data_IF_571802520063
#
_entry.id   IF_571802520063
#
_cell.length_a   1.000
_cell.length_b   1.000
_cell.length_c   1.000
_cell.angle_alpha   90.00
_cell.angle_beta   90.00
_cell.angle_gamma   90.00
#
_symmetry.space_group_name_H-M   'P 1'
#
loop_
_entity.id
_entity.type
_entity.pdbx_description
1 polymer ?
#
# COMPACT_ATOMS: atom_id res chain seq x y z
N UNK A 1 12.78 23.36 10.77
CA UNK A 1 11.86 23.26 9.51
C UNK A 1 11.22 21.43 9.83
N UNK A 2 12.19 20.78 9.33
CA UNK A 2 12.37 19.14 9.49
C UNK A 2 10.93 18.87 10.65
N UNK A 3 11.36 19.12 11.60
CA UNK A 3 10.91 18.91 13.33
C UNK A 3 9.84 19.42 13.55
N UNK A 4 9.21 20.26 12.39
CA UNK A 4 7.90 21.16 12.47
C UNK A 4 7.13 20.50 11.60
N UNK A 5 7.73 20.09 10.68
CA UNK A 5 6.93 19.44 9.72
C UNK A 5 6.23 18.18 10.10
N UNK A 6 7.07 17.40 10.84
CA UNK A 6 6.38 15.82 11.19
C UNK A 6 5.76 16.14 12.32
N UNK A 7 5.11 17.14 13.20
CA UNK A 7 4.22 17.56 14.10
C UNK A 7 2.80 17.96 13.39
N UNK A 8 2.93 17.65 12.05
CA UNK A 8 1.54 18.17 11.12
C UNK A 8 0.82 16.36 11.22
N UNK A 9 -0.51 16.27 11.57
CA UNK A 9 -1.14 15.29 11.32
C UNK A 9 -1.12 14.61 10.25
N UNK A 10 -1.75 15.83 9.46
CA UNK A 10 -2.17 15.79 8.01
C UNK A 10 -1.09 14.92 7.07
N UNK A 11 -1.39 13.71 6.25
CA UNK A 11 -0.32 12.74 5.88
C UNK A 11 0.17 13.91 4.45
N UNK A 12 -1.13 14.62 3.94
CA UNK A 12 -0.54 15.53 2.62
C UNK A 12 0.18 16.80 2.90
N UNK A 13 -0.03 17.63 3.75
CA UNK A 13 0.35 18.71 4.39
C UNK A 13 1.67 18.53 5.10
N UNK A 14 1.67 17.24 5.54
CA UNK A 14 3.10 16.63 6.16
C UNK A 14 3.99 16.73 4.96
N UNK A 15 3.48 15.83 3.76
CA UNK A 15 4.53 15.56 2.85
C UNK A 15 4.86 16.76 2.13
N UNK A 16 3.92 17.90 2.21
CA UNK A 16 4.26 19.23 1.27
C UNK A 16 5.67 19.90 2.01
N UNK A 17 4.93 20.15 3.63
CA UNK A 17 5.99 20.82 4.79
C UNK A 17 7.03 19.73 4.43
N UNK A 18 7.44 18.69 4.16
CA UNK A 18 8.44 18.07 4.48
C UNK A 18 9.43 18.09 3.17
N UNK A 19 9.31 18.51 1.68
CA UNK A 19 9.30 18.66 0.57
C UNK A 19 9.87 20.21 0.73
N UNK A 20 9.44 21.16 1.53
CA UNK A 20 9.92 22.50 1.41
C UNK A 20 10.49 22.36 2.02
N UNK A 21 11.12 22.06 3.02
CA UNK A 21 12.15 21.83 3.97
C UNK A 21 13.26 21.32 2.92
N UNK A 22 13.40 20.19 2.40
CA UNK A 22 14.13 19.52 1.59
C UNK A 22 14.10 20.28 0.17
N UNK A 23 13.67 21.23 -0.32
CA UNK A 23 13.86 22.11 -1.04
C UNK A 23 14.90 23.36 -0.66
N UNK A 24 14.40 23.59 0.58
CA UNK A 24 15.54 24.62 1.36
C UNK A 24 16.93 24.23 1.35
N UNK A 25 16.79 22.80 2.30
CA UNK A 25 18.18 21.62 1.85
C UNK A 25 18.70 21.93 1.11
N UNK A 26 18.57 22.00 -0.29
CA UNK A 26 18.70 21.45 -1.50
C UNK A 26 19.50 23.31 -1.65
N UNK A 27 18.80 24.26 -2.05
CA UNK A 27 19.17 25.57 -2.03
C UNK A 27 20.30 25.55 -1.36
N UNK A 28 20.99 25.59 0.34
CA UNK A 28 21.57 25.76 1.05
C UNK A 28 23.13 25.20 0.89
N UNK A 29 22.75 23.36 0.01
CA UNK A 29 24.34 22.63 0.46
C UNK A 29 24.38 22.04 -1.17
N UNK A 30 23.11 22.37 -2.00
CA UNK A 30 23.12 21.46 -3.24
C UNK A 30 24.38 22.22 -4.19
N UNK A 31 25.12 20.82 -5.25
CA UNK A 31 25.83 22.00 -6.00
C UNK A 31 25.31 22.55 -6.73
N UNK A 32 25.79 23.81 -7.11
CA UNK A 32 25.25 25.25 -7.99
C UNK A 32 26.24 25.80 -8.79
N UNK A 33 25.87 26.63 -9.80
CA UNK A 33 27.49 27.21 -10.69
C UNK A 33 27.88 28.28 -9.73
N UNK A 34 27.03 28.77 -8.34
CA UNK A 34 27.80 29.73 -7.38
C UNK A 34 28.42 28.49 -6.09
N UNK A 35 28.69 27.20 -5.97
CA UNK A 35 28.93 26.63 -5.10
C UNK A 35 29.14 25.21 -5.68
N UNK A 36 30.39 24.82 -7.12
CA UNK A 36 30.94 23.74 -7.40
C UNK A 36 30.95 22.34 -6.26
N UNK A 37 31.92 23.10 -4.97
CA UNK A 37 31.88 22.04 -3.70
C UNK A 37 30.62 21.76 -3.45
N UNK A 38 29.20 21.93 -3.83
CA UNK A 38 28.02 21.46 -3.26
C UNK A 38 27.97 20.17 -3.36
N UNK A 39 26.97 19.68 -2.32
CA UNK A 39 26.76 18.06 -1.94
C UNK A 39 26.21 17.85 -3.47
N UNK A 40 26.63 16.74 -4.56
CA UNK A 40 25.78 16.06 -5.08
C UNK A 40 24.06 15.80 -5.12
N UNK A 41 23.20 15.70 -5.34
CA UNK A 41 21.66 15.39 -5.62
C UNK A 41 21.60 13.98 -4.80
N UNK A 42 21.81 12.87 -5.19
CA UNK A 42 22.47 11.83 -4.80
C UNK A 42 22.49 12.05 -2.99
N UNK A 43 23.88 12.46 -2.60
CA UNK A 43 23.88 12.42 -1.59
C UNK A 43 23.66 12.86 -0.49
N UNK A 44 22.84 14.37 -0.87
CA UNK A 44 21.90 15.62 -0.25
C UNK A 44 20.74 14.82 0.21
N UNK A 45 19.94 13.94 -0.98
CA UNK A 45 19.08 12.91 -0.59
C UNK A 45 18.99 11.93 -0.05
N UNK A 46 20.14 10.72 -0.06
CA UNK A 46 20.66 10.10 1.62
C UNK A 46 20.47 10.81 2.84
N UNK A 47 21.69 11.59 2.94
CA UNK A 47 21.35 12.73 4.52
C UNK A 47 20.57 13.24 4.96
N UNK A 48 19.63 13.59 3.72
CA UNK A 48 18.16 13.95 4.14
C UNK A 48 17.17 13.10 4.63
N UNK A 49 17.37 11.96 3.87
CA UNK A 49 16.70 10.94 4.71
C UNK A 49 17.11 10.10 5.57
N UNK A 50 17.89 10.21 6.26
CA UNK A 50 18.85 9.65 7.09
C UNK A 50 18.29 10.69 8.44
N UNK A 51 18.20 11.92 8.15
CA UNK A 51 17.75 12.93 9.23
C UNK A 51 16.57 13.01 9.45
N UNK A 52 15.27 12.67 8.18
CA UNK A 52 14.17 12.07 8.58
C UNK A 52 14.34 11.48 9.95
N UNK A 53 14.55 9.83 9.05
CA UNK A 53 14.76 8.71 9.86
C UNK A 53 14.88 9.12 11.30
N UNK A 54 15.96 9.68 11.37
CA UNK A 54 16.12 10.48 13.20
C UNK A 54 15.33 10.89 13.58
N UNK A 55 14.80 12.20 12.88
CA UNK A 55 13.81 12.77 13.65
C UNK A 55 12.41 12.34 14.16
N UNK A 56 11.96 11.62 13.20
CA UNK A 56 10.89 10.55 13.40
C UNK A 56 11.24 9.38 14.31
N UNK A 57 12.62 8.76 14.38
CA UNK A 57 12.07 8.02 15.55
C UNK A 57 12.97 9.02 17.29
N UNK A 58 13.47 9.80 16.91
CA UNK A 58 13.82 10.54 18.37
C UNK A 58 12.29 10.76 18.55
N UNK A 59 11.48 11.58 18.02
CA UNK A 59 10.37 12.17 18.81
C UNK A 59 9.77 11.08 19.07
N UNK A 60 9.31 9.76 18.70
CA UNK A 60 8.23 8.54 18.66
C UNK A 60 8.84 7.63 20.14
N UNK A 61 10.33 7.95 20.51
CA UNK A 61 10.82 7.48 21.76
C UNK A 61 10.82 8.06 22.75
N UNK A 62 10.76 9.74 22.44
CA UNK A 62 10.88 10.72 23.67
C UNK A 62 9.50 11.17 23.66
N UNK A 63 7.99 10.62 23.14
CA UNK A 63 6.95 11.53 23.31
C UNK A 63 6.00 10.12 23.17
N UNK A 64 6.58 8.90 23.03
CA UNK A 64 5.26 7.74 22.50
C UNK A 64 4.18 7.91 21.75
N UNK A 65 4.56 9.02 21.04
CA UNK A 65 3.35 9.58 20.12
C UNK A 65 3.70 9.10 18.52
N UNK A 66 3.21 8.77 17.90
CA UNK A 66 3.25 8.51 16.48
C UNK A 66 3.36 9.93 15.35
N UNK A 67 3.42 10.25 14.36
CA UNK A 67 3.46 11.05 13.33
C UNK A 67 2.21 11.24 13.40
N UNK A 68 1.33 10.30 13.16
CA UNK A 68 -0.13 10.48 12.92
C UNK A 68 -1.25 10.92 14.10
N UNK A 69 -0.60 11.07 15.00
CA UNK A 69 -0.79 11.20 16.68
C UNK A 69 -1.64 9.92 17.08
N UNK A 70 -1.45 9.10 16.92
CA UNK A 70 -1.54 7.49 17.68
C UNK A 70 -0.08 7.41 18.84
N UNK A 71 -1.03 6.73 19.78
CA UNK A 71 0.09 6.29 20.56
C UNK A 71 0.41 4.92 20.13
N UNK A 72 1.67 4.54 20.56
CA UNK A 72 2.49 3.01 20.04
C UNK A 72 1.97 2.12 19.98
N UNK A 73 0.59 1.64 20.87
CA UNK A 73 -0.19 0.18 20.98
C UNK A 73 -1.77 0.74 20.27
N UNK A 74 -1.86 1.64 19.75
CA UNK A 74 -3.08 2.12 19.48
C UNK A 74 -3.46 1.87 17.59
N UNK A 75 -4.16 0.50 17.14
CA UNK A 75 -4.17 0.62 15.55
C UNK A 75 -5.01 1.86 14.92
N UNK A 76 -4.76 2.06 13.68
CA UNK A 76 -5.46 2.53 12.75
C UNK A 76 -7.33 2.51 13.19
N UNK A 77 -8.09 3.31 12.95
CA UNK A 77 -9.31 2.52 12.70
C UNK A 77 -9.28 1.74 11.63
N UNK A 78 -10.63 0.78 11.80
CA UNK A 78 -10.60 0.04 10.66
C UNK A 78 -12.18 -0.06 10.17
N UNK A 79 -12.66 -0.08 9.25
CA UNK A 79 -14.30 -0.20 8.57
C UNK A 79 -13.76 -1.07 7.97
N UNK A 80 -15.57 -2.19 7.77
CA UNK A 80 -15.80 -2.79 6.81
C UNK A 80 -16.65 -2.43 6.08
N UNK A 81 -17.44 -2.37 5.09
CA UNK A 81 -18.61 -2.73 4.74
C UNK A 81 -18.65 -3.75 3.46
N UNK A 82 -20.00 -4.37 3.57
CA UNK A 82 -20.41 -5.21 2.64
C UNK A 82 -21.65 -4.67 1.65
N UNK A 83 -21.29 -5.32 0.41
CA UNK A 83 -22.59 -4.77 -0.34
C UNK A 83 -22.65 -3.42 -0.92
N UNK A 84 -21.41 -3.21 -1.64
CA UNK A 84 -21.44 -1.99 -1.60
C UNK A 84 -21.61 -1.78 -2.82
N UNK A 85 -21.57 -2.99 -3.88
CA UNK A 85 -21.69 -2.95 -5.39
C UNK A 85 -23.17 -3.79 -5.56
N UNK A 86 -24.36 -3.13 -5.90
CA UNK A 86 -25.57 -3.83 -6.06
C UNK A 86 -25.49 -4.93 -7.29
N UNK A 87 -24.54 -4.60 -8.48
CA UNK A 87 -24.76 -5.51 -9.06
C UNK A 87 -23.69 -6.67 -9.45
N UNK A 88 -22.58 -6.57 -7.91
CA UNK A 88 -21.60 -7.61 -8.43
C UNK A 88 -22.34 -8.86 -7.64
N UNK A 89 -21.44 -9.98 -7.26
CA UNK A 89 -22.09 -11.26 -6.44
C UNK A 89 -21.86 -10.86 -5.24
N UNK A 90 -20.86 -10.41 -5.23
CA UNK A 90 -19.76 -10.05 -3.88
C UNK A 90 -19.52 -8.89 -3.94
N UNK A 91 -19.14 -7.68 -2.57
CA UNK A 91 -18.17 -7.00 -2.48
C UNK A 91 -18.40 -6.41 -1.25
N UNK A 92 -17.24 -5.85 -1.03
CA UNK A 92 -16.82 -5.15 0.31
C UNK A 92 -15.81 -3.88 0.34
N UNK A 93 -16.01 -2.99 0.55
CA UNK A 93 -14.56 -1.92 0.82
C UNK A 93 -14.30 -2.42 2.19
N UNK A 94 -12.75 -2.02 2.97
CA UNK A 94 -11.99 -2.15 3.84
C UNK A 94 -11.19 -0.98 3.27
N UNK A 95 -11.85 -0.35 4.68
CA UNK A 95 -10.94 1.50 5.14
C UNK A 95 -10.34 0.82 6.62
N UNK A 96 -8.64 1.25 6.30
CA UNK A 96 -7.99 1.39 7.49
C UNK A 96 -7.37 2.81 7.41
N UNK A 97 -7.67 4.09 8.19
CA UNK A 97 -7.15 5.21 8.29
C UNK A 97 -7.45 5.60 6.77
N UNK A 98 -6.57 6.18 6.17
CA UNK A 98 -6.49 6.70 4.97
C UNK A 98 -6.73 5.57 3.50
N UNK A 99 -6.17 4.70 4.37
CA UNK A 99 -5.74 3.85 2.80
C UNK A 99 -7.56 2.59 2.51
N UNK A 100 -7.69 2.26 1.59
CA UNK A 100 -9.02 1.53 1.60
C UNK A 100 -8.32 0.60 0.29
N UNK A 101 -9.36 -0.38 0.26
CA UNK A 101 -9.66 -1.58 -0.57
C UNK A 101 -10.91 -1.76 -0.62
N UNK A 102 -11.21 -2.13 -1.94
CA UNK A 102 -12.12 -2.53 -2.64
C UNK A 102 -12.18 -3.45 -3.12
N UNK A 103 -12.75 -5.24 -2.66
CA UNK A 103 -12.68 -6.35 -3.19
C UNK A 103 -13.98 -6.60 -3.66
N UNK A 104 -13.93 -7.52 -4.85
CA UNK A 104 -15.21 -7.67 -5.41
C UNK A 104 -15.13 -9.33 -5.86
N UNK A 105 -16.20 -10.15 -5.06
CA UNK A 105 -16.32 -11.20 -5.38
C UNK A 105 -17.11 -11.30 -6.87
N UNK A 106 -16.44 -12.49 -7.91
CA UNK A 106 -17.54 -13.17 -8.91
C UNK A 106 -17.32 -14.80 -8.46
N UNK A 107 -18.37 -15.79 -8.93
CA UNK A 107 -18.69 -16.48 -8.84
C UNK A 107 -18.98 -16.98 -10.21
N UNK A 108 -17.90 -18.56 -10.15
CA UNK A 108 -18.34 -18.88 -11.71
C UNK A 108 -19.03 -20.17 -11.01
N UNK A 109 -18.76 -21.32 -12.10
CA UNK A 109 -18.66 -22.93 -12.51
C UNK A 109 -17.66 -23.46 -12.21
N UNK A 110 -18.03 -24.59 -12.52
CA UNK A 110 -16.47 -25.76 -12.70
C UNK A 110 -15.70 -25.65 -13.93
N UNK A 111 -16.63 -24.80 -15.02
CA UNK A 111 -15.96 -24.47 -16.12
C UNK A 111 -15.09 -23.04 -16.06
N UNK A 112 -14.92 -22.26 -14.61
CA UNK A 112 -14.15 -21.32 -14.87
C UNK A 112 -12.83 -21.03 -13.76
N UNK A 113 -12.94 -22.90 -13.31
CA UNK A 113 -11.97 -23.06 -13.04
C UNK A 113 -10.57 -22.64 -13.34
N UNK A 114 -9.20 -22.00 -12.81
CA UNK A 114 -8.25 -21.57 -13.02
C UNK A 114 -7.08 -22.95 -13.56
N UNK A 115 -6.80 -23.89 -14.77
CA UNK A 115 -6.00 -24.71 -15.06
C UNK A 115 -4.49 -24.17 -14.70
N UNK A 116 -3.66 -24.85 -13.55
CA UNK A 116 -2.63 -24.99 -13.28
C UNK A 116 -1.76 -25.84 -13.62
N UNK A 117 -0.69 -25.70 -14.99
CA UNK A 117 0.12 -26.40 -15.12
C UNK A 117 1.67 -26.62 -14.48
N UNK A 118 1.91 -27.28 -13.53
CA UNK A 118 2.94 -27.10 -12.84
C UNK A 118 3.87 -28.13 -13.14
N UNK A 119 5.28 -28.13 -12.77
CA UNK A 119 6.38 -29.59 -12.86
C UNK A 119 5.75 -30.29 -12.27
N UNK A 120 4.81 -30.59 -10.94
CA UNK A 120 4.14 -31.96 -10.38
C UNK A 120 3.09 -32.03 -11.37
N UNK A 121 2.64 -31.57 -12.08
CA UNK A 121 1.35 -32.37 -12.88
C UNK A 121 0.54 -30.87 -13.13
N UNK A 122 -0.12 -31.51 -13.55
CA UNK A 122 -1.87 -30.18 -14.01
C UNK A 122 -3.08 -30.51 -12.99
N UNK A 123 -3.37 -29.81 -12.49
CA UNK A 123 -4.53 -29.49 -11.62
C UNK A 123 -5.69 -28.06 -11.74
N UNK A 124 -6.92 -28.07 -11.02
CA UNK A 124 -7.42 -27.13 -11.23
C UNK A 124 -7.64 -26.34 -10.21
N UNK A 125 -7.70 -25.26 -9.98
CA UNK A 125 -7.60 -24.19 -8.86
C UNK A 125 -9.20 -23.37 -8.80
N UNK A 126 -10.03 -23.68 -7.85
CA UNK A 126 -11.31 -23.17 -7.69
C UNK A 126 -11.30 -21.93 -7.29
N UNK A 127 -10.34 -21.04 -6.33
CA UNK A 127 -10.13 -19.94 -5.61
C UNK A 127 -8.75 -19.08 -6.61
N UNK A 128 -9.55 -17.72 -6.91
CA UNK A 128 -8.50 -17.26 -7.43
C UNK A 128 -8.61 -15.65 -7.26
N UNK A 129 -7.49 -14.89 -6.41
CA UNK A 129 -7.00 -13.28 -6.14
C UNK A 129 -5.96 -13.22 -6.79
N UNK A 130 -6.78 -11.68 -7.89
CA UNK A 130 -5.73 -11.03 -8.41
C UNK A 130 -6.00 -9.29 -7.36
N UNK A 131 -4.74 -9.24 -7.26
CA UNK A 131 -4.76 -7.80 -6.29
C UNK A 131 -4.15 -7.00 -7.20
N UNK A 132 -5.28 -5.95 -7.78
CA UNK A 132 -4.31 -4.61 -8.41
C UNK A 132 -3.50 -3.39 -7.31
N UNK A 133 -2.90 -2.89 -8.15
CA UNK A 133 -2.45 -1.68 -7.34
C UNK A 133 -2.17 -0.17 -8.32
N UNK A 134 -3.02 0.21 -9.00
CA UNK A 134 -3.08 1.50 -9.99
C UNK A 134 -2.41 2.79 -9.35
N UNK A 135 -1.98 3.26 -10.34
CA UNK A 135 -1.07 4.72 -9.86
C UNK A 135 -2.16 5.67 -8.98
N UNK A 136 -3.10 5.54 -8.86
CA UNK A 136 -3.72 6.87 -8.46
C UNK A 136 -3.99 6.10 -7.23
N UNK A 137 -4.05 4.32 -6.84
CA UNK A 137 -4.22 4.56 -5.21
C UNK A 137 -3.41 5.31 -4.43
N UNK A 138 -2.30 6.00 -5.45
CA UNK A 138 -1.02 6.83 -4.30
C UNK A 138 -1.22 7.90 -4.82
N UNK A 139 -2.41 8.45 -5.44
CA UNK A 139 -2.38 9.91 -6.03
C UNK A 139 -1.72 10.51 -7.45
N UNK A 140 -0.96 9.12 -8.35
CA UNK A 140 -0.10 9.48 -9.00
C UNK A 140 -1.00 8.69 -10.69
N UNK A 141 -0.13 9.45 -11.81
CA UNK A 141 -0.79 9.06 -12.94
C UNK A 141 0.30 8.67 -13.56
N UNK A 142 0.36 7.65 -14.41
CA UNK A 142 1.11 6.44 -14.83
C UNK A 142 0.45 5.29 -15.84
N UNK A 143 0.73 4.69 -16.67
CA UNK A 143 0.47 3.05 -17.64
C UNK A 143 -0.05 2.28 -16.49
N UNK A 144 -1.26 1.77 -16.61
CA UNK A 144 -2.21 0.84 -16.37
C UNK A 144 -2.16 -0.37 -16.87
N UNK A 145 -1.31 -1.65 -16.27
CA UNK A 145 -0.68 -2.75 -17.14
C UNK A 145 -1.08 -4.02 -16.63
N UNK A 146 -0.12 -4.73 -16.78
CA UNK A 146 -0.29 -6.22 -16.48
C UNK A 146 0.48 -5.85 -14.75
N UNK A 147 0.15 -6.86 -13.55
CA UNK A 147 0.89 -6.80 -12.28
C UNK A 147 2.06 -6.68 -12.09
N UNK A 148 2.68 -5.83 -12.10
CA UNK A 148 3.90 -6.03 -11.12
C UNK A 148 4.70 -7.06 -9.92
N UNK A 149 5.82 -7.85 -10.09
CA UNK A 149 6.29 -8.09 -9.23
C UNK A 149 6.20 -8.38 -7.96
N UNK A 150 5.57 -7.41 -7.36
CA UNK A 150 5.16 -6.76 -5.69
C UNK A 150 3.98 -6.67 -5.76
N UNK A 151 3.23 -6.72 -6.80
CA UNK A 151 1.53 -6.86 -7.02
C UNK A 151 1.06 -8.50 -7.04
N UNK A 152 1.67 -9.36 -7.57
CA UNK A 152 1.88 -10.59 -7.70
C UNK A 152 2.00 -11.52 -6.37
N UNK A 153 3.21 -10.80 -5.59
CA UNK A 153 3.22 -11.40 -4.27
C UNK A 153 2.71 -10.77 -3.44
N UNK A 154 1.86 -9.66 -3.72
CA UNK A 154 0.65 -9.37 -2.32
C UNK A 154 -0.44 -10.07 -2.58
N UNK A 155 -0.87 -10.22 -4.17
CA UNK A 155 -1.68 -10.85 -4.11
C UNK A 155 -1.84 -12.69 -3.24
N UNK A 156 -0.55 -13.29 -3.42
CA UNK A 156 -0.75 -14.61 -3.23
C UNK A 156 -0.30 -14.51 -1.93
N UNK A 157 0.24 -13.67 -1.00
CA UNK A 157 -0.03 -13.35 0.72
C UNK A 157 -1.60 -13.46 0.93
N UNK A 158 -2.49 -12.45 0.55
CA UNK A 158 -3.95 -12.33 0.55
C UNK A 158 -4.66 -13.79 0.01
N UNK A 159 -4.03 -14.50 -0.78
CA UNK A 159 -4.73 -15.78 -1.75
C UNK A 159 -4.40 -16.56 -0.54
N UNK A 160 -3.25 -16.59 0.20
CA UNK A 160 -2.94 -17.80 1.12
C UNK A 160 -3.45 -17.50 2.60
N UNK A 161 -4.13 -16.23 3.02
CA UNK A 161 -4.22 -16.31 4.26
C UNK A 161 -6.35 -15.88 3.95
N UNK A 162 -6.66 -16.07 2.95
CA UNK A 162 -8.56 -15.99 2.54
C UNK A 162 -8.60 -17.49 2.83
N UNK A 163 -7.57 -18.49 2.03
CA UNK A 163 -8.10 -19.64 1.12
C UNK A 163 -8.69 -20.49 2.42
N UNK A 164 -8.21 -20.77 3.75
CA UNK A 164 -8.60 -21.18 4.64
C UNK A 164 -9.98 -21.37 5.32
N UNK A 165 -10.26 -19.97 4.67
CA UNK A 165 -11.34 -19.32 5.14
C UNK A 165 -12.59 -19.81 3.99
N UNK A 166 -12.37 -20.46 2.82
CA UNK A 166 -13.26 -20.82 2.36
C UNK A 166 -14.38 -21.26 2.56
N UNK A 167 -15.66 -21.22 2.38
CA UNK A 167 -16.67 -22.57 2.65
C UNK A 167 -16.17 -24.12 1.90
N UNK A 168 -16.83 -24.92 2.38
CA UNK A 168 -16.25 -26.34 1.85
C UNK A 168 -17.07 -26.83 0.22
N UNK A 169 -16.25 -27.38 -0.81
CA UNK A 169 -16.92 -26.97 -2.03
C UNK A 169 -17.94 -28.19 -2.16
N UNK A 170 -18.29 -28.75 -1.38
CA UNK A 170 -19.94 -29.46 -1.34
C UNK A 170 -20.88 -28.54 -0.93
N UNK A 171 -20.43 -27.58 -0.11
CA UNK A 171 -21.88 -26.89 0.92
C UNK A 171 -21.66 -25.88 -0.33
N UNK A 172 -20.71 -25.17 -1.35
CA UNK A 172 -20.95 -23.79 -1.62
C UNK A 172 -19.99 -24.05 -2.80
N UNK A 173 -20.48 -24.69 -4.50
CA UNK A 173 -19.69 -25.82 -5.26
C UNK A 173 -19.01 -24.46 -6.41
N UNK A 174 -19.15 -23.30 -6.26
CA UNK A 174 -18.72 -22.29 -7.08
C UNK A 174 -17.08 -22.36 -6.97
N UNK A 175 -16.54 -21.67 -8.39
CA UNK A 175 -15.47 -21.30 -8.55
C UNK A 175 -15.68 -19.81 -7.44
N UNK A 176 -14.72 -19.23 -7.54
CA UNK A 176 -14.46 -17.82 -6.82
C UNK A 176 -13.47 -17.08 -7.03
N UNK A 177 -13.33 -15.88 -7.19
CA UNK A 177 -12.82 -15.06 -8.37
C UNK A 177 -12.53 -13.74 -7.34
N UNK A 178 -11.40 -13.08 -6.81
CA UNK A 178 -11.28 -12.04 -5.64
C UNK A 178 -10.53 -10.87 -7.00
N UNK A 179 -11.13 -9.46 -7.11
CA UNK A 179 -10.25 -8.54 -7.61
C UNK A 179 -10.36 -7.20 -7.11
#
# INVERSE_FOLDING_TARGET
DLAAAFKIPAKLERQDAVAAAKAKAVAAFGKSEDRPDGLSPDKLGSIFKDLEADVVRRNILDTGIRIDGRKVDQVRQIVAEVGVLPRAHGSALFTRGETQSLCVATLGTGDDEQLIDALEGKYYEKFMLHYNFPPFSVGETGRMGAPGRREVGHGKLAWRAIRPMLPAYDEFPYTIRLV
#
